data_IF_206760693768
#
_entry.id   IF_206760693768
#
_cell.length_a   1.000
_cell.length_b   1.000
_cell.length_c   1.000
_cell.angle_alpha   90.00
_cell.angle_beta   90.00
_cell.angle_gamma   90.00
#
_symmetry.space_group_name_H-M   'P 1'
#
loop_
_entity.id
_entity.type
_entity.pdbx_description
1 polymer ?
#
# COMPACT_ATOMS: atom_id res chain seq x y z
N UNK A 1 -16.16 -1.13 17.18
CA UNK A 1 -16.75 -0.53 15.69
C UNK A 1 -15.83 1.08 15.76
N UNK A 2 -15.90 1.82 17.12
CA UNK A 2 -15.06 3.30 16.75
C UNK A 2 -13.10 2.87 16.59
N UNK A 3 -13.00 1.69 16.85
CA UNK A 3 -11.42 1.41 17.12
C UNK A 3 -11.06 1.63 15.39
N UNK A 4 -11.92 0.45 14.88
CA UNK A 4 -11.58 0.27 13.17
C UNK A 4 -12.11 1.16 12.83
N UNK A 5 -13.04 2.44 12.65
CA UNK A 5 -12.94 3.52 12.03
C UNK A 5 -11.90 4.37 12.43
N UNK A 6 -11.56 4.34 13.36
CA UNK A 6 -10.04 5.20 13.83
C UNK A 6 -8.85 4.97 12.72
N UNK A 7 -8.71 3.34 13.14
CA UNK A 7 -7.46 2.97 12.25
C UNK A 7 -7.49 3.35 11.08
N UNK A 8 -8.78 3.20 10.42
CA UNK A 8 -9.23 3.25 8.76
C UNK A 8 -9.06 4.69 8.39
N UNK A 9 -9.09 5.89 9.37
CA UNK A 9 -9.10 7.54 9.15
C UNK A 9 -7.95 7.44 9.44
N UNK A 10 -7.30 6.81 9.88
CA UNK A 10 -5.41 7.38 10.16
C UNK A 10 -4.66 6.87 8.82
N UNK A 11 -4.81 5.58 8.91
CA UNK A 11 -4.44 5.14 7.46
C UNK A 11 -4.19 5.97 6.31
N UNK A 12 -6.04 6.51 5.87
CA UNK A 12 -6.56 7.24 4.70
C UNK A 12 -5.93 8.93 5.43
N UNK A 13 -5.42 9.41 6.36
CA UNK A 13 -4.91 10.59 6.52
C UNK A 13 -3.12 10.30 6.42
N UNK A 14 -2.83 9.08 6.05
CA UNK A 14 -1.27 9.23 5.98
C UNK A 14 -1.24 8.75 4.26
N UNK A 15 -2.32 8.16 3.37
CA UNK A 15 -2.50 8.15 2.22
C UNK A 15 -2.47 9.62 1.62
N UNK A 16 -3.36 10.73 2.28
CA UNK A 16 -3.38 11.88 1.77
C UNK A 16 -2.16 12.89 2.45
N UNK A 17 -1.36 12.37 3.06
CA UNK A 17 0.14 13.54 3.72
C UNK A 17 1.05 12.64 2.05
N UNK A 18 0.83 11.40 1.87
CA UNK A 18 1.98 11.05 0.86
C UNK A 18 1.72 10.85 -1.03
N UNK A 19 0.12 11.39 -0.50
CA UNK A 19 -0.06 11.00 -2.11
C UNK A 19 0.81 12.73 -2.91
N UNK A 20 0.28 14.01 -2.74
CA UNK A 20 1.10 14.53 -3.68
C UNK A 20 2.74 14.47 -3.63
N UNK A 21 3.25 14.08 -2.52
CA UNK A 21 4.39 13.84 -2.46
C UNK A 21 4.74 12.67 -3.79
N UNK A 22 4.08 11.97 -3.55
CA UNK A 22 4.58 10.69 -4.47
C UNK A 22 3.98 10.95 -6.00
N UNK A 23 3.06 12.36 -6.10
CA UNK A 23 3.14 12.76 -7.67
C UNK A 23 4.14 13.83 -7.94
N UNK A 24 5.33 13.80 -7.01
CA UNK A 24 5.98 15.32 -7.26
C UNK A 24 5.50 16.62 -7.17
N UNK A 25 4.28 16.75 -6.27
CA UNK A 25 3.65 18.06 -6.29
C UNK A 25 4.40 19.12 -4.72
N UNK A 26 5.07 17.96 -3.94
CA UNK A 26 5.66 18.77 -2.95
C UNK A 26 7.30 17.93 -2.94
N UNK A 27 7.90 18.38 -1.94
CA UNK A 27 9.19 18.10 -1.77
C UNK A 27 9.51 16.53 -1.53
N UNK A 28 9.88 15.73 -1.31
CA UNK A 28 10.37 14.24 -1.34
C UNK A 28 10.84 14.18 0.12
N UNK A 29 10.42 13.73 1.29
CA UNK A 29 10.89 13.44 2.73
C UNK A 29 10.43 12.25 2.82
N UNK A 30 11.73 11.52 3.50
CA UNK A 30 11.48 10.04 3.62
C UNK A 30 11.55 9.89 5.63
N UNK A 31 11.59 11.11 5.97
CA UNK A 31 10.64 10.84 7.54
C UNK A 31 9.60 10.84 7.49
N UNK A 32 8.84 11.52 6.53
CA UNK A 32 7.41 11.37 6.64
C UNK A 32 7.05 10.24 5.87
N UNK A 33 7.49 9.83 5.24
CA UNK A 33 7.34 8.53 4.32
C UNK A 33 7.61 7.40 5.55
N UNK A 34 8.28 7.44 6.06
CA UNK A 34 8.60 6.20 7.53
C UNK A 34 7.59 6.73 8.11
N UNK A 35 7.07 7.64 8.99
CA UNK A 35 6.21 8.01 9.66
C UNK A 35 4.85 7.35 9.42
N UNK A 36 4.32 7.91 8.15
CA UNK A 36 3.16 7.47 7.36
C UNK A 36 2.79 5.79 7.14
N UNK A 37 4.24 5.08 7.06
CA UNK A 37 4.12 3.52 7.10
C UNK A 37 3.76 3.11 8.56
N UNK A 38 4.45 3.45 9.72
CA UNK A 38 4.38 3.34 11.12
C UNK A 38 3.29 3.14 10.98
N UNK A 39 1.91 4.01 10.63
CA UNK A 39 0.88 4.54 10.90
C UNK A 39 -0.20 3.48 10.10
N UNK A 40 0.33 2.85 8.65
CA UNK A 40 -0.05 1.65 8.36
C UNK A 40 0.47 0.66 8.62
N UNK A 41 1.30 0.39 9.36
CA UNK A 41 1.98 -0.54 10.26
C UNK A 41 1.22 -1.27 11.25
N UNK A 42 0.60 -0.06 12.25
CA UNK A 42 -0.08 -0.30 13.52
C UNK A 42 -1.41 -0.58 13.07
N UNK A 43 -2.08 -0.23 12.00
CA UNK A 43 -3.54 -0.53 11.64
C UNK A 43 -3.39 -1.52 10.80
N UNK A 44 -2.72 -2.35 10.20
CA UNK A 44 -2.74 -3.49 9.51
C UNK A 44 -2.21 -4.97 9.97
N UNK A 45 -3.08 -5.75 9.18
CA UNK A 45 -2.42 -7.37 9.71
C UNK A 45 -3.28 -7.70 10.79
N UNK A 46 -2.62 -8.28 11.07
CA UNK A 46 -3.46 -9.24 12.76
C UNK A 46 -4.44 -7.52 13.54
N UNK A 47 -3.53 -6.67 13.77
CA UNK A 47 -4.36 -5.63 14.51
C UNK A 47 -5.63 -5.12 13.71
N UNK A 48 -5.79 -5.40 12.45
CA UNK A 48 -7.53 -5.10 11.75
C UNK A 48 -8.03 -6.21 11.82
N UNK A 49 -7.58 -7.31 11.82
CA UNK A 49 -8.60 -8.58 11.64
C UNK A 49 -9.02 -8.99 12.95
N UNK A 50 -8.81 -8.45 14.30
CA UNK A 50 -8.95 -8.37 15.45
C UNK A 50 -9.88 -7.09 16.09
N UNK A 51 -10.34 -6.59 14.71
CA UNK A 51 -11.42 -5.78 15.20
C UNK A 51 -12.19 -6.31 14.19
N UNK A 52 -12.60 -7.29 13.55
CA UNK A 52 -13.71 -7.56 12.91
C UNK A 52 -14.11 -9.06 13.45
N UNK A 53 -14.75 -9.28 14.49
CA UNK A 53 -15.14 -10.57 15.16
C UNK A 53 -16.54 -10.23 14.62
N UNK A 54 -17.06 -11.57 14.37
CA UNK A 54 -18.35 -12.52 14.02
C UNK A 54 -19.43 -11.79 14.54
N UNK A 55 -20.37 -11.17 13.62
CA UNK A 55 -21.47 -10.80 13.81
C UNK A 55 -21.26 -9.13 13.94
N UNK A 56 -20.13 -8.81 14.12
CA UNK A 56 -20.42 -7.20 13.84
C UNK A 56 -20.44 -6.37 12.81
N UNK A 57 -21.23 -7.05 11.86
CA UNK A 57 -21.55 -6.33 10.46
C UNK A 57 -22.74 -5.67 10.65
N UNK A 58 -23.83 -5.01 11.25
CA UNK A 58 -25.14 -4.24 11.76
C UNK A 58 -24.86 -3.26 11.64
N UNK A 59 -26.02 -2.18 11.05
CA UNK A 59 -26.44 -1.28 10.65
C UNK A 59 -25.86 -0.13 10.50
N UNK A 60 -24.50 -0.18 11.21
CA UNK A 60 -23.70 0.70 11.80
C UNK A 60 -22.18 0.74 10.93
N UNK A 61 -22.24 -0.06 10.20
CA UNK A 61 -20.85 -0.70 10.14
C UNK A 61 -21.06 -0.80 8.43
N UNK A 62 -19.73 0.12 8.25
CA UNK A 62 -19.98 -0.19 6.12
C UNK A 62 -19.15 -1.51 6.07
N UNK A 63 -18.75 -1.91 6.64
CA UNK A 63 -18.42 -4.02 6.17
C UNK A 63 -19.38 -4.65 5.88
N UNK A 64 -19.11 -4.98 5.32
CA UNK A 64 -20.22 -5.96 4.25
C UNK A 64 -19.80 -7.62 5.14
N UNK A 65 -21.06 -8.15 4.81
CA UNK A 65 -21.16 -9.18 5.27
C UNK A 65 -20.19 -10.25 4.27
N UNK A 66 -19.44 -9.92 3.20
CA UNK A 66 -18.57 -10.53 2.69
C UNK A 66 -16.96 -10.74 3.48
N UNK A 67 -17.40 -9.91 4.48
CA UNK A 67 -15.81 -10.17 5.58
C UNK A 67 -15.65 -11.34 6.17
N UNK A 68 -16.80 -11.80 6.48
CA UNK A 68 -16.61 -12.79 7.42
C UNK A 68 -17.67 -14.22 6.65
N UNK A 69 -17.81 -14.19 5.08
CA UNK A 69 -17.57 -15.38 4.23
C UNK A 69 -16.65 -15.78 3.88
N UNK A 70 -15.50 -14.52 3.46
CA UNK A 70 -14.50 -14.64 2.41
C UNK A 70 -13.57 -14.02 3.88
N UNK A 71 -13.10 -15.03 5.30
CA UNK A 71 -12.24 -14.19 6.42
C UNK A 71 -11.00 -14.68 5.67
N UNK A 72 -10.61 -15.69 4.65
CA UNK A 72 -9.36 -15.95 4.24
C UNK A 72 -8.52 -14.53 3.42
N UNK A 73 -9.86 -14.20 2.50
CA UNK A 73 -9.38 -13.09 1.26
C UNK A 73 -9.11 -11.70 2.33
N UNK A 74 -9.89 -11.68 3.53
CA UNK A 74 -10.24 -10.37 4.08
C UNK A 74 -8.70 -10.26 5.14
N UNK A 75 -8.39 -11.32 5.76
CA UNK A 75 -6.86 -11.24 6.09
C UNK A 75 -5.62 -11.44 5.30
N UNK A 76 -5.88 -11.73 4.49
CA UNK A 76 -4.24 -11.93 3.30
C UNK A 76 -4.18 -10.42 3.15
N UNK A 77 -5.42 -9.73 2.27
CA UNK A 77 -5.13 -8.06 2.16
C UNK A 77 -4.73 -7.36 3.31
N UNK A 78 -5.33 -7.59 4.39
CA UNK A 78 -4.46 -7.39 5.75
C UNK A 78 -3.46 -7.54 6.00
N UNK A 79 -3.09 -8.84 6.31
CA UNK A 79 -1.29 -9.10 5.52
C UNK A 79 -0.50 -7.81 4.91
N UNK A 80 -1.06 -8.44 3.66
CA UNK A 80 -0.32 -7.66 2.31
C UNK A 80 -0.36 -6.24 2.44
N UNK A 81 -1.17 -5.96 3.41
CA UNK A 81 -0.99 -4.02 3.18
C UNK A 81 0.06 -3.66 4.12
N UNK A 82 0.29 -4.83 5.56
CA UNK A 82 1.35 -4.41 6.55
C UNK A 82 2.50 -4.45 6.11
N UNK A 83 2.47 -6.09 5.16
CA UNK A 83 3.53 -5.92 4.43
C UNK A 83 4.31 -5.22 3.44
N UNK A 84 3.16 -4.55 2.57
CA UNK A 84 3.82 -3.64 1.73
C UNK A 84 4.24 -1.85 2.40
N UNK A 85 3.69 -1.79 3.16
CA UNK A 85 3.97 -0.55 4.11
C UNK A 85 5.26 -0.83 5.04
N UNK A 86 5.80 -2.17 5.40
CA UNK A 86 6.99 -2.44 5.88
C UNK A 86 8.40 -2.45 4.33
N UNK A 87 7.85 -3.08 3.38
CA UNK A 87 8.59 -2.23 2.68
C UNK A 87 8.93 -1.04 2.24
N UNK A 88 7.35 -0.42 2.19
CA UNK A 88 7.59 1.12 1.86
C UNK A 88 7.94 1.77 3.05
N UNK A 89 8.57 1.51 4.39
CA UNK A 89 8.93 2.12 5.35
C UNK A 89 10.38 1.95 5.16
N UNK A 90 10.93 0.64 5.09
CA UNK A 90 12.42 -0.27 4.57
C UNK A 90 13.03 1.03 3.37
N UNK A 91 12.22 1.06 2.41
CA UNK A 91 12.53 1.91 1.08
C UNK A 91 12.21 3.32 0.80
N UNK A 92 12.56 3.73 2.37
CA UNK A 92 12.19 5.17 2.50
C UNK A 92 13.40 6.05 1.93
N UNK A 93 14.68 5.30 1.63
CA UNK A 93 15.37 6.89 0.62
C UNK A 93 15.91 6.08 -0.21
N UNK A 94 15.38 5.72 -1.01
CA UNK A 94 15.12 5.31 -2.61
C UNK A 94 14.74 6.11 -3.24
N UNK A 95 13.77 7.33 -3.15
CA UNK A 95 13.52 8.62 -3.11
C UNK A 95 11.56 7.99 -4.27
N UNK A 96 12.07 8.77 -5.26
CA UNK A 96 10.93 8.74 -6.37
C UNK A 96 11.65 8.25 -8.10
N UNK A 97 10.58 7.75 -8.82
CA UNK A 97 11.47 6.85 -9.65
C UNK A 97 11.92 8.13 -10.83
N UNK A 98 11.68 9.42 -10.78
CA UNK A 98 12.21 10.15 -11.51
C UNK A 98 13.32 10.96 -11.09
N UNK A 99 13.88 11.07 -9.54
CA UNK A 99 14.77 11.29 -9.10
C UNK A 99 15.98 10.08 -9.73
N UNK A 100 15.35 8.73 -9.44
CA UNK A 100 16.29 7.67 -9.99
C UNK A 100 16.86 7.69 -11.40
N UNK A 101 16.08 8.66 -12.08
CA UNK A 101 16.22 8.78 -13.65
C UNK A 101 17.96 9.71 -13.41
N UNK A 102 17.77 11.20 -12.66
CA UNK A 102 18.42 11.88 -12.50
C UNK A 102 19.92 11.24 -12.03
N UNK A 103 20.06 10.53 -11.27
CA UNK A 103 21.18 9.28 -10.80
C UNK A 103 22.05 8.67 -11.73
N UNK A 104 20.88 8.33 -12.85
CA UNK A 104 21.30 7.13 -14.09
C UNK A 104 21.68 8.49 -15.11
N UNK A 105 20.76 9.06 -15.37
CA UNK A 105 21.58 9.84 -16.18
C UNK A 105 22.83 10.68 -16.16
N UNK A 106 23.79 10.56 -15.01
CA UNK A 106 25.58 10.90 -15.23
C UNK A 106 26.51 9.37 -15.48
N UNK A 107 25.52 8.39 -15.79
CA UNK A 107 26.46 7.09 -15.88
C UNK A 107 25.25 6.40 -17.53
N UNK A 108 24.95 6.94 -18.15
CA UNK A 108 24.20 6.10 -19.53
C UNK A 108 24.66 7.04 -20.05
N UNK A 109 25.70 7.61 -20.97
CA UNK A 109 26.22 7.90 -22.10
C UNK A 109 26.40 6.74 -23.07
N UNK A 110 25.44 5.40 -23.35
CA UNK A 110 25.71 4.98 -23.75
C UNK A 110 24.75 4.12 -24.57
N UNK A 111 24.58 4.40 -25.78
CA UNK A 111 23.77 3.82 -26.79
C UNK A 111 23.13 2.65 -26.81
N UNK A 112 21.58 1.93 -26.48
CA UNK A 112 21.32 0.49 -27.49
C UNK A 112 19.40 0.81 -27.04
N UNK A 113 18.94 0.96 -28.21
CA UNK A 113 17.73 0.64 -28.37
C UNK A 113 17.40 -1.37 -28.64
N UNK A 114 17.08 -1.60 -27.78
CA UNK A 114 16.48 -3.17 -27.47
C UNK A 114 15.26 -3.56 -26.92
N UNK A 115 14.38 -3.35 -28.14
CA UNK A 115 13.33 -4.22 -28.11
C UNK A 115 13.09 -5.95 -26.18
N UNK A 116 11.72 -5.20 -25.93
CA UNK A 116 11.56 -6.56 -25.10
C UNK A 116 10.16 -6.67 -24.93
N UNK A 117 9.78 -6.92 -26.16
CA UNK A 117 8.20 -7.76 -26.25
C UNK A 117 8.65 -9.30 -25.63
N UNK A 118 7.25 -9.37 -24.72
CA UNK A 118 7.06 -11.11 -23.62
C UNK A 118 6.27 -11.03 -22.86
N UNK A 119 4.95 -11.97 -22.56
CA UNK A 119 4.26 -11.90 -21.83
C UNK A 119 4.58 -11.99 -20.45
N UNK A 120 3.85 -11.01 -19.24
CA UNK A 120 4.00 -11.50 -18.25
C UNK A 120 2.61 -11.89 -17.78
N UNK A 121 2.52 -13.59 -18.00
CA UNK A 121 1.29 -14.33 -17.58
C UNK A 121 1.75 -15.17 -16.84
N UNK A 122 2.11 -15.16 -15.21
CA UNK A 122 2.42 -15.98 -14.58
C UNK A 122 2.31 -15.57 -13.27
N UNK A 123 1.38 -15.74 -12.27
CA UNK A 123 1.19 -16.40 -10.86
C UNK A 123 1.33 -14.94 -10.20
N UNK A 124 0.39 -14.56 -9.22
CA UNK A 124 0.57 -13.15 -8.86
C UNK A 124 1.21 -13.33 -7.07
N UNK A 125 2.56 -13.49 -7.45
CA UNK A 125 3.88 -13.36 -6.72
C UNK A 125 3.12 -12.22 -5.85
N UNK A 126 2.67 -12.18 -4.98
CA UNK A 126 2.98 -11.26 -3.63
C UNK A 126 4.46 -10.31 -3.66
N UNK A 127 4.78 -9.56 -4.00
CA UNK A 127 6.19 -8.39 -4.03
C UNK A 127 6.39 -8.82 -2.54
N UNK A 128 7.30 -9.24 -2.32
CA UNK A 128 7.68 -9.29 -0.78
C UNK A 128 8.46 -8.07 -0.34
N UNK A 129 8.45 -7.38 1.02
CA UNK A 129 8.87 -6.73 1.42
C UNK A 129 10.23 -5.66 0.98
N UNK A 130 11.06 -7.08 0.59
CA UNK A 130 12.62 -6.66 0.36
C UNK A 130 12.55 -6.21 -1.14
N UNK A 131 11.38 -7.04 -1.85
CA UNK A 131 11.57 -6.64 -3.22
C UNK A 131 11.01 -4.76 -3.61
N UNK A 132 10.11 -4.64 -2.30
CA UNK A 132 9.59 -3.61 -2.87
C UNK A 132 10.03 -2.51 -1.80
N UNK A 133 11.10 -2.60 -1.07
CA UNK A 133 12.60 -1.55 -0.31
C UNK A 133 13.27 -1.38 -1.40
N UNK A 134 13.65 -2.34 -2.36
CA UNK A 134 14.37 -2.33 -3.85
C UNK A 134 13.74 -1.00 -4.51
N UNK A 135 13.00 -0.73 -4.80
CA UNK A 135 12.20 -0.24 -5.73
C UNK A 135 11.65 1.42 -5.23
N UNK A 136 11.62 1.98 -5.97
CA UNK A 136 11.48 3.61 -5.78
C UNK A 136 9.95 3.48 -4.51
N UNK A 137 10.06 4.59 -4.36
CA UNK A 137 8.95 4.81 -2.95
C UNK A 137 7.55 4.94 -3.73
N UNK A 138 7.35 5.50 -4.65
CA UNK A 138 6.01 5.75 -5.63
C UNK A 138 5.51 4.52 -5.57
N UNK A 139 6.37 3.39 -6.44
CA UNK A 139 5.75 2.14 -6.58
C UNK A 139 5.43 1.64 -5.63
N UNK A 140 5.92 1.65 -4.05
CA UNK A 140 5.56 0.49 -3.40
C UNK A 140 4.45 1.85 -2.56
N UNK A 141 4.14 3.04 -2.46
CA UNK A 141 3.20 3.54 -2.66
C UNK A 141 1.71 2.88 -3.65
N UNK A 142 2.27 2.97 -4.46
CA UNK A 142 1.32 1.96 -5.23
C UNK A 142 0.29 1.04 -4.95
N UNK A 143 1.06 -0.02 -4.54
CA UNK A 143 1.07 -0.94 -3.94
C UNK A 143 0.39 -1.42 -2.85
N UNK A 144 0.38 -0.33 -1.69
CA UNK A 144 -0.15 0.35 -0.71
C UNK A 144 -1.57 0.71 -1.26
N UNK A 145 -1.78 1.57 -2.05
CA UNK A 145 -3.18 1.95 -2.28
C UNK A 145 -4.37 1.22 -3.11
N UNK A 146 -3.30 0.29 -3.76
CA UNK A 146 -4.02 -0.88 -4.74
C UNK A 146 -4.40 -2.06 -3.41
N UNK A 147 -3.96 -2.31 -2.56
CA UNK A 147 -4.36 -2.91 -1.71
C UNK A 147 -5.35 -2.62 -0.83
N UNK A 148 -5.61 -1.20 -0.42
CA UNK A 148 -6.83 -0.33 0.06
C UNK A 148 -8.19 -0.57 -0.91
N UNK A 149 -7.27 -0.38 -2.27
CA UNK A 149 -8.82 -0.12 -3.29
C UNK A 149 -9.42 -1.61 -3.34
N UNK A 150 -8.40 -2.84 -3.54
CA UNK A 150 -8.96 -4.38 -3.51
C UNK A 150 -9.62 -4.69 -2.05
N UNK A 151 -9.42 -4.14 -1.09
CA UNK A 151 -9.99 -4.65 0.26
C UNK A 151 -11.20 -4.23 0.31
N UNK A 152 -11.32 -2.51 -0.54
CA UNK A 152 -12.73 -1.69 -0.13
C UNK A 152 -13.85 -2.01 -1.07
N UNK A 153 -13.33 -2.54 -2.35
CA UNK A 153 -14.26 -2.67 -3.50
C UNK A 153 -14.75 -4.41 -3.36
N UNK A 154 -13.89 -5.22 -1.90
CA UNK A 154 -14.81 -6.61 -1.77
C UNK A 154 -15.38 -6.59 -0.53
N UNK A 155 -15.08 -5.66 0.47
CA UNK A 155 -15.62 -5.59 2.18
C UNK A 155 -16.24 -4.73 2.43
N UNK A 156 -15.84 -3.61 1.66
CA UNK A 156 -17.03 -2.45 1.90
C UNK A 156 -18.17 -1.99 1.26
N UNK A 157 -18.98 -1.75 1.88
CA UNK A 157 -20.00 -1.28 1.53
C UNK A 157 -20.22 0.23 0.50
N UNK A 158 -20.54 0.18 -0.73
CA UNK A 158 -20.06 2.07 -1.08
C UNK A 158 -20.90 3.17 -0.41
N UNK A 159 -20.10 4.40 -0.29
CA UNK A 159 -20.89 5.50 0.66
C UNK A 159 -21.48 5.74 -0.54
N UNK A 160 -22.78 5.87 -0.11
CA UNK A 160 -24.00 6.20 -0.92
C UNK A 160 -24.26 8.21 -0.80
#
# INVERSE_FOLDING_TARGET
MKERMDGMSAMGKAVKILTPMMRGQTLYDAAKVRASADVMIAHAGETMTRLFPEGTGAKLSSALPTVWEDWDGFTELAKKLKSYAEGMKLGADNGLAENAVQQGSSMMGGTASASMGGGMMGAEQAMTPEMLASMPVDMAFTAVVQTCSACHQKFRAEEK
#
